data_IF_286123305551
#
_entry.id   IF_286123305551
#
_cell.length_a   1.000
_cell.length_b   1.000
_cell.length_c   1.000
_cell.angle_alpha   90.00
_cell.angle_beta   90.00
_cell.angle_gamma   90.00
#
_symmetry.space_group_name_H-M   'P 1'
#
loop_
_entity.id
_entity.type
_entity.pdbx_description
1 polymer ?
#
# COMPACT_ATOMS: atom_id res chain seq x y z
N UNK A 1 27.02 -60.20 4.53
CA UNK A 1 27.50 -60.29 5.70
C UNK A 1 28.31 -59.12 6.05
N UNK A 2 27.45 -58.76 7.75
CA UNK A 2 28.49 -58.07 8.64
C UNK A 2 28.94 -56.42 8.28
N UNK A 3 28.18 -55.57 7.98
CA UNK A 3 28.32 -54.86 9.52
C UNK A 3 29.68 -54.46 10.20
N UNK A 4 30.34 -53.05 10.07
CA UNK A 4 30.92 -52.72 10.53
C UNK A 4 30.69 -51.25 11.03
N UNK A 5 29.95 -50.64 12.19
CA UNK A 5 30.10 -50.08 13.11
C UNK A 5 31.33 -49.26 13.43
N UNK A 6 31.78 -48.20 13.43
CA UNK A 6 31.90 -47.46 14.65
C UNK A 6 33.09 -46.11 14.42
N UNK A 7 31.71 -44.74 14.90
CA UNK A 7 32.45 -43.90 15.57
C UNK A 7 33.89 -43.23 15.57
N UNK A 8 33.80 -42.03 15.05
CA UNK A 8 35.05 -41.05 15.46
C UNK A 8 34.35 -40.37 15.06
N UNK A 9 33.73 -39.66 16.75
CA UNK A 9 33.54 -38.05 16.88
C UNK A 9 34.75 -37.51 17.05
N UNK A 10 35.13 -36.45 15.88
CA UNK A 10 36.44 -35.54 16.11
C UNK A 10 35.59 -34.10 16.23
N UNK A 11 35.92 -33.34 17.31
CA UNK A 11 35.39 -32.17 17.83
C UNK A 11 36.42 -31.08 17.09
N UNK A 12 35.96 -30.54 15.93
CA UNK A 12 36.37 -29.22 15.40
C UNK A 12 35.28 -28.14 16.00
N UNK A 13 35.76 -27.16 16.94
CA UNK A 13 35.06 -26.35 16.83
C UNK A 13 36.24 -24.66 16.97
N UNK A 14 35.28 -23.99 16.25
CA UNK A 14 35.85 -22.40 15.83
C UNK A 14 36.56 -22.18 14.44
N UNK A 15 35.90 -21.81 13.33
CA UNK A 15 36.16 -20.16 13.25
C UNK A 15 34.83 -19.73 12.39
N UNK A 16 34.88 -18.32 13.39
CA UNK A 16 33.47 -17.37 13.50
C UNK A 16 34.35 -17.29 12.39
N UNK A 17 33.21 -16.20 11.55
CA UNK A 17 33.58 -15.37 10.55
C UNK A 17 32.81 -15.79 9.54
N UNK A 18 31.70 -15.65 8.41
CA UNK A 18 31.52 -14.86 8.40
C UNK A 18 29.73 -15.19 7.99
N UNK A 19 28.93 -14.54 8.86
CA UNK A 19 27.59 -14.18 9.06
C UNK A 19 27.46 -12.53 7.33
N UNK A 20 27.79 -13.39 6.30
CA UNK A 20 27.48 -12.21 4.77
C UNK A 20 26.08 -11.79 5.03
N UNK A 21 26.16 -10.52 6.15
CA UNK A 21 25.44 -9.40 6.46
C UNK A 21 25.53 -9.03 4.87
N UNK A 22 24.56 -9.68 4.39
CA UNK A 22 24.27 -8.82 2.75
C UNK A 22 23.44 -7.70 3.31
N UNK A 23 24.29 -6.89 3.58
CA UNK A 23 23.91 -5.44 3.74
C UNK A 23 23.22 -5.15 1.96
N UNK A 24 22.53 -5.39 2.09
CA UNK A 24 21.23 -5.09 0.53
C UNK A 24 20.98 -3.61 0.92
N UNK A 25 22.62 -3.57 -0.29
CA UNK A 25 22.33 -1.96 -0.43
C UNK A 25 21.32 -1.49 -0.91
N UNK A 26 20.19 -1.15 -0.32
CA UNK A 26 19.20 -0.82 -1.00
C UNK A 26 19.47 0.45 -1.53
N UNK A 27 19.52 0.41 -2.71
CA UNK A 27 19.28 1.26 -3.30
C UNK A 27 18.03 1.86 -2.92
N UNK A 28 17.89 3.18 -1.88
CA UNK A 28 16.85 3.70 -1.37
C UNK A 28 15.84 4.36 -2.38
N UNK A 29 15.25 3.54 -2.84
CA UNK A 29 14.14 3.56 -3.75
C UNK A 29 12.96 4.46 -2.85
N UNK A 30 13.48 5.49 -2.43
CA UNK A 30 12.29 5.63 -1.15
C UNK A 30 11.02 5.73 -1.73
N UNK A 31 10.73 4.39 -1.73
CA UNK A 31 9.07 3.94 -1.82
C UNK A 31 8.13 4.63 -0.50
N UNK A 32 6.95 4.88 -1.63
CA UNK A 32 6.03 5.25 -0.20
C UNK A 32 5.32 3.95 -0.01
N UNK A 33 5.23 3.16 0.96
CA UNK A 33 4.67 2.05 1.31
C UNK A 33 3.31 2.07 1.71
N UNK A 34 2.86 3.37 2.19
CA UNK A 34 1.66 3.51 2.29
C UNK A 34 0.69 3.75 1.25
N UNK A 35 1.47 4.14 0.09
CA UNK A 35 0.53 4.79 -1.14
C UNK A 35 0.57 2.88 -2.14
N UNK A 36 1.72 2.37 -1.80
CA UNK A 36 1.05 1.36 -1.91
C UNK A 36 0.36 0.12 -1.43
N UNK A 37 0.28 0.47 -0.63
CA UNK A 37 -0.80 0.00 0.80
C UNK A 37 -2.21 0.44 0.77
N UNK A 38 -2.57 0.99 0.19
CA UNK A 38 -3.65 2.11 -0.33
C UNK A 38 -3.95 1.51 -1.70
N UNK A 39 -3.19 0.96 -2.65
CA UNK A 39 -3.22 0.93 -4.02
C UNK A 39 -3.89 -0.70 -3.98
N UNK A 40 -2.95 -1.44 -3.02
CA UNK A 40 -3.82 -3.22 -2.70
C UNK A 40 -5.25 -2.72 -2.46
N UNK A 41 -5.40 -1.79 -1.16
CA UNK A 41 -6.83 -2.29 -0.41
C UNK A 41 -7.61 -2.44 -1.57
N UNK A 42 -7.36 -0.61 -2.19
CA UNK A 42 -8.24 -0.02 -3.72
C UNK A 42 -8.60 -1.31 -4.64
N UNK A 43 -7.60 -1.78 -5.03
CA UNK A 43 -7.57 -3.28 -5.58
C UNK A 43 -8.30 -4.28 -5.54
N UNK A 44 -8.10 -4.57 -4.57
CA UNK A 44 -8.99 -5.54 -4.33
C UNK A 44 -10.49 -5.45 -3.51
N UNK A 45 -10.86 -4.19 -4.09
CA UNK A 45 -12.37 -4.05 -4.14
C UNK A 45 -12.77 -3.23 -5.10
N UNK A 46 -11.85 -3.16 -6.11
CA UNK A 46 -12.27 -1.99 -7.61
C UNK A 46 -12.46 -3.00 -8.17
N UNK A 47 -11.69 -3.81 -9.03
CA UNK A 47 -11.49 -4.83 -9.95
C UNK A 47 -12.61 -6.06 -9.41
N UNK A 48 -13.21 -6.61 -8.73
CA UNK A 48 -13.65 -7.34 -8.51
C UNK A 48 -15.33 -6.13 -8.69
N UNK A 49 -15.61 -5.16 -8.42
CA UNK A 49 -16.67 -4.66 -8.73
C UNK A 49 -16.78 -4.52 -10.08
N UNK A 50 -15.62 -3.67 -10.72
CA UNK A 50 -15.64 -3.78 -12.58
C UNK A 50 -16.45 -5.27 -12.80
N UNK A 51 -16.11 -6.82 -12.23
CA UNK A 51 -17.05 -7.95 -12.34
C UNK A 51 -18.03 -7.83 -12.06
N UNK A 52 -18.61 -7.00 -11.64
CA UNK A 52 -20.05 -6.83 -10.41
C UNK A 52 -20.10 -7.77 -9.25
N UNK A 53 -18.52 -8.06 -8.66
CA UNK A 53 -18.74 -8.54 -7.18
C UNK A 53 -18.42 -7.35 -6.16
N UNK A 54 -19.79 -7.33 -5.86
CA UNK A 54 -19.28 -5.95 -4.59
C UNK A 54 -19.25 -6.31 -3.22
N UNK A 55 -19.16 -7.83 -3.05
CA UNK A 55 -19.06 -8.17 -1.80
C UNK A 55 -17.93 -7.91 -0.98
N UNK A 56 -16.64 -7.74 -1.60
CA UNK A 56 -15.37 -7.03 -1.23
C UNK A 56 -15.64 -5.71 -0.36
N UNK A 57 -16.16 -5.15 -1.33
CA UNK A 57 -16.47 -3.76 -0.85
C UNK A 57 -17.55 -3.40 0.05
N UNK A 58 -18.39 -4.05 0.24
CA UNK A 58 -19.49 -4.35 1.18
C UNK A 58 -18.83 -5.00 2.72
N UNK A 59 -17.61 -5.61 2.49
CA UNK A 59 -17.28 -6.35 3.79
C UNK A 59 -15.72 -5.24 4.15
N UNK A 60 -14.85 -4.67 3.63
CA UNK A 60 -13.93 -4.38 3.36
C UNK A 60 -13.69 -2.39 3.65
N UNK A 61 -14.71 -2.16 3.22
CA UNK A 61 -14.74 -0.57 3.32
C UNK A 61 -14.44 0.43 4.68
N UNK A 62 -14.04 -0.34 5.35
CA UNK A 62 -13.38 0.03 6.33
C UNK A 62 -11.46 0.01 6.32
N UNK A 63 -11.30 -0.98 6.06
CA UNK A 63 -9.81 -1.06 5.53
C UNK A 63 -9.79 -0.06 4.41
N UNK A 64 -10.24 0.13 3.78
CA UNK A 64 -10.17 1.47 2.66
C UNK A 64 -9.81 2.36 3.33
N UNK A 65 -10.86 2.85 4.56
CA UNK A 65 -10.80 4.11 5.14
C UNK A 65 -9.16 4.33 6.32
N UNK A 66 -9.30 3.23 6.80
CA UNK A 66 -7.63 3.31 7.71
C UNK A 66 -6.37 3.46 6.55
N UNK A 67 -6.34 2.44 5.81
CA UNK A 67 -5.55 3.25 4.55
C UNK A 67 -5.43 4.24 4.08
N UNK A 68 -6.03 5.05 4.00
CA UNK A 68 -6.50 6.27 3.33
C UNK A 68 -5.72 7.72 4.74
N UNK A 69 -5.92 6.88 6.02
CA UNK A 69 -6.12 7.94 7.04
C UNK A 69 -4.08 7.94 7.42
N UNK A 70 -3.66 6.26 7.57
CA UNK A 70 -2.64 5.83 7.24
C UNK A 70 -1.42 6.14 6.57
N UNK A 71 -2.16 6.72 4.79
CA UNK A 71 -1.48 7.36 3.93
C UNK A 71 -1.31 8.84 4.12
N UNK A 72 -2.68 9.38 4.73
CA UNK A 72 -2.90 10.83 4.98
C UNK A 72 -1.87 11.38 6.29
N UNK A 73 -1.07 10.45 7.26
CA UNK A 73 -0.67 10.72 8.09
C UNK A 73 0.76 10.24 7.70
N UNK A 74 1.28 9.06 6.49
CA UNK A 74 2.36 8.76 6.44
C UNK A 74 3.75 9.90 6.21
N UNK A 75 4.98 9.47 6.59
CA UNK A 75 6.03 10.30 6.32
C UNK A 75 6.36 10.35 4.50
N UNK A 76 5.89 11.67 4.27
CA UNK A 76 6.50 11.67 2.89
C UNK A 76 7.71 11.69 2.21
N UNK A 77 7.85 11.07 1.40
CA UNK A 77 9.40 10.67 0.88
C UNK A 77 10.16 11.58 0.58
N UNK A 78 11.27 11.72 0.50
CA UNK A 78 12.55 13.00 0.82
C UNK A 78 12.42 13.66 -0.75
N UNK A 79 12.11 13.10 -2.34
CA UNK A 79 11.82 13.70 -3.01
C UNK A 79 10.90 14.94 -2.84
N UNK A 80 10.17 14.58 -2.14
CA UNK A 80 9.21 16.05 -2.20
C UNK A 80 9.25 16.93 -1.65
N UNK A 81 10.42 17.07 -0.81
CA UNK A 81 11.01 18.36 -0.38
C UNK A 81 12.21 18.46 -1.29
N UNK A 82 12.60 18.06 -1.86
CA UNK A 82 13.69 18.69 -3.20
C UNK A 82 12.81 19.10 -4.41
N UNK A 83 11.70 18.46 -4.46
CA UNK A 83 10.76 19.37 -5.61
C UNK A 83 10.57 20.75 -5.94
N UNK A 84 10.88 21.46 -6.40
CA UNK A 84 10.72 23.11 -6.52
C UNK A 84 9.51 23.60 -7.02
N UNK A 85 8.03 22.74 -6.97
CA UNK A 85 6.95 22.98 -7.12
C UNK A 85 5.81 23.47 -5.53
N UNK A 86 5.88 24.54 -5.56
CA UNK A 86 5.15 24.73 -4.43
C UNK A 86 3.81 24.62 -4.25
N UNK A 87 3.13 24.38 -5.67
CA UNK A 87 1.73 23.99 -6.16
C UNK A 87 1.56 22.40 -5.84
N UNK A 88 2.12 21.55 -5.75
CA UNK A 88 2.40 20.06 -5.68
C UNK A 88 2.33 19.45 -4.37
N UNK A 89 3.02 20.10 -3.15
CA UNK A 89 2.84 19.43 -2.47
C UNK A 89 1.26 20.06 -1.47
N UNK A 90 0.73 21.27 -1.88
CA UNK A 90 -0.38 21.35 -1.62
C UNK A 90 -1.45 21.01 -2.44
N UNK A 91 -1.28 20.71 -3.37
CA UNK A 91 -1.93 19.90 -4.27
C UNK A 91 -2.51 18.59 -3.58
N UNK A 92 -0.75 17.91 -3.38
CA UNK A 92 -0.88 16.25 -2.77
C UNK A 92 -1.68 16.65 -1.51
N UNK A 93 -1.72 17.05 -0.93
CA UNK A 93 -2.17 17.54 0.57
C UNK A 93 -4.03 17.54 0.72
N UNK A 94 -4.44 18.19 -0.52
CA UNK A 94 -6.09 18.38 -1.03
C UNK A 94 -6.16 16.82 -1.48
N UNK A 95 -5.54 15.96 -2.57
CA UNK A 95 -5.92 14.77 -2.52
C UNK A 95 -6.06 13.83 -1.73
N UNK A 96 -4.95 13.68 -0.85
CA UNK A 96 -5.02 13.14 0.40
C UNK A 96 -6.10 13.40 1.20
N UNK A 97 -6.49 14.31 1.56
CA UNK A 97 -8.08 14.58 2.13
C UNK A 97 -8.41 14.32 1.38
N UNK A 98 -9.13 14.52 0.58
CA UNK A 98 -10.15 14.17 -0.58
C UNK A 98 -10.31 12.28 -0.76
N UNK A 99 -9.14 11.66 -0.90
CA UNK A 99 -8.99 10.60 -0.78
C UNK A 99 -9.69 9.61 0.56
N UNK A 100 -9.06 10.00 2.12
CA UNK A 100 -9.65 10.25 3.06
C UNK A 100 -11.01 10.25 3.10
N UNK A 101 -11.87 11.55 2.86
CA UNK A 101 -13.40 11.88 2.90
C UNK A 101 -13.95 10.89 1.82
N UNK A 102 -13.64 10.52 1.09
CA UNK A 102 -14.63 9.65 -0.18
C UNK A 102 -14.27 8.12 0.31
N UNK A 103 -13.01 7.64 0.76
CA UNK A 103 -13.30 6.14 1.58
C UNK A 103 -14.24 6.39 2.73
N UNK A 104 -14.17 7.35 3.51
CA UNK A 104 -15.68 7.44 4.47
C UNK A 104 -16.54 7.94 3.97
N UNK A 105 -16.70 8.55 3.13
CA UNK A 105 -18.27 8.26 2.22
C UNK A 105 -18.70 6.79 2.01
N UNK A 106 -18.13 6.42 1.16
CA UNK A 106 -18.18 5.70 0.44
C UNK A 106 -18.44 4.32 1.77
N UNK A 107 -17.22 3.84 2.85
CA UNK A 107 -18.28 2.86 3.80
C UNK A 107 -19.54 2.99 4.69
N UNK A 108 -19.75 5.04 4.69
CA UNK A 108 -21.12 5.41 5.13
C UNK A 108 -21.83 4.82 4.45
N UNK A 109 -21.78 4.73 3.00
CA UNK A 109 -22.95 4.04 1.81
C UNK A 109 -23.17 2.76 2.08
N UNK A 110 -21.97 2.02 2.21
CA UNK A 110 -22.33 0.81 2.39
C UNK A 110 -22.98 0.38 3.85
N UNK A 111 -22.60 0.97 4.63
CA UNK A 111 -23.33 0.91 6.06
C UNK A 111 -24.92 0.93 6.39
N UNK A 112 -25.05 2.24 5.30
CA UNK A 112 -26.82 2.20 5.40
C UNK A 112 -27.27 0.57 4.46
N UNK A 113 -26.73 -0.33 3.87
CA UNK A 113 -26.99 -1.35 3.88
C UNK A 113 -28.17 -1.33 2.63
N UNK A 114 -28.31 -0.11 2.22
CA UNK A 114 -29.54 0.40 0.62
C UNK A 114 -28.67 1.22 -0.53
N UNK A 115 -27.70 0.69 -0.48
CA UNK A 115 -26.82 1.42 -1.82
C UNK A 115 -26.60 0.56 -2.54
N UNK A 116 -27.29 0.81 -3.58
CA UNK A 116 -27.32 0.01 -4.92
C UNK A 116 -26.36 -0.50 -5.91
N UNK A 117 -25.53 -1.22 -6.74
CA UNK A 117 -24.24 -1.61 -6.91
C UNK A 117 -23.98 -0.69 -7.89
N UNK A 118 -24.82 0.31 -8.36
CA UNK A 118 -24.12 1.20 -9.70
C UNK A 118 -23.78 2.47 -8.52
N UNK A 119 -23.91 2.85 -7.70
CA UNK A 119 -23.81 3.96 -6.92
C UNK A 119 -22.58 3.15 -6.27
N UNK A 120 -22.18 2.16 -5.97
CA UNK A 120 -20.72 1.47 -5.40
C UNK A 120 -20.08 1.32 -6.17
N UNK A 121 -20.14 1.28 -7.51
CA UNK A 121 -19.27 1.18 -8.68
C UNK A 121 -18.44 2.65 -8.76
N UNK A 122 -19.80 3.67 -8.55
CA UNK A 122 -19.37 4.97 -9.27
C UNK A 122 -18.78 5.36 -8.28
N UNK A 123 -18.88 5.57 -6.56
CA UNK A 123 -17.87 6.21 -5.87
C UNK A 123 -16.56 5.16 -5.67
N UNK A 124 -16.76 4.07 -5.88
CA UNK A 124 -15.41 3.28 -6.19
C UNK A 124 -14.15 3.79 -7.50
N UNK A 125 -14.84 4.29 -8.43
CA UNK A 125 -14.28 4.77 -9.34
C UNK A 125 -14.08 6.33 -9.24
N UNK A 126 -14.86 7.05 -8.72
CA UNK A 126 -14.21 8.25 -8.03
C UNK A 126 -13.29 8.50 -7.28
N UNK A 127 -13.12 7.26 -5.95
CA UNK A 127 -11.73 7.12 -4.84
C UNK A 127 -10.79 6.90 -6.13
N UNK A 128 -10.80 5.59 -7.20
CA UNK A 128 -10.13 5.22 -7.74
C UNK A 128 -8.69 5.94 -8.49
N UNK A 129 -9.85 7.13 -9.11
CA UNK A 129 -9.33 8.06 -9.98
C UNK A 129 -8.94 9.21 -8.95
N UNK A 130 -8.91 9.60 -7.46
CA UNK A 130 -8.05 10.48 -6.92
C UNK A 130 -6.95 9.77 -6.41
N UNK A 131 -6.92 8.52 -6.53
CA UNK A 131 -5.51 7.51 -5.88
C UNK A 131 -4.31 7.63 -7.20
N UNK A 132 -4.78 7.54 -8.38
CA UNK A 132 -4.09 7.75 -9.48
C UNK A 132 -3.68 9.26 -9.76
N UNK A 133 -4.39 10.58 -8.93
CA UNK A 133 -4.11 11.66 -8.85
C UNK A 133 -3.10 11.72 -8.43
N UNK A 134 -2.71 11.04 -6.99
CA UNK A 134 -1.99 11.08 -5.72
C UNK A 134 -0.54 10.27 -6.27
N UNK A 135 -0.94 9.54 -7.49
CA UNK A 135 0.13 8.76 -8.14
C UNK A 135 1.14 9.63 -8.96
N UNK A 136 0.33 10.19 -9.69
CA UNK A 136 0.59 11.13 -10.85
C UNK A 136 1.40 12.32 -9.93
N UNK A 137 0.93 12.74 -8.86
CA UNK A 137 1.77 13.96 -8.16
C UNK A 137 2.83 13.07 -7.80
N UNK A 138 2.95 11.45 -7.11
CA UNK A 138 4.04 11.17 -6.61
C UNK A 138 5.04 11.14 -7.87
N UNK A 139 4.77 10.79 -8.72
CA UNK A 139 5.30 10.47 -10.22
C UNK A 139 6.58 11.90 -10.61
N UNK A 140 5.50 12.83 -10.82
CA UNK A 140 5.88 14.68 -10.86
C UNK A 140 7.01 14.69 -10.24
N UNK A 141 7.07 14.76 -8.30
CA UNK A 141 7.82 14.76 -7.46
C UNK A 141 9.27 13.89 -6.78
N UNK A 142 9.14 12.89 -8.12
CA UNK A 142 10.35 12.67 -8.19
C UNK A 142 11.37 13.07 -9.86
N UNK A 143 10.67 13.88 -10.45
CA UNK A 143 11.11 14.25 -11.74
C UNK A 143 12.17 15.54 -11.53
#
# INVERSE_FOLDING_TARGET
MKQLFSFIALVFVFIAFSSFSQKKQRIQIDAWEELEAFHLSIALTFHPAEDGDFEPIKNDSDELVEAAQNLLKAKLPAYFEKSESENLKTELQTALQKLVQQSKDLHNLVQTKKVTDAILLEELNNLHSTYHHIEELNNNAKK
#
